data_IF_852018791792
#
_entry.id   IF_852018791792
#
_cell.length_a   1.000
_cell.length_b   1.000
_cell.length_c   1.000
_cell.angle_alpha   90.00
_cell.angle_beta   90.00
_cell.angle_gamma   90.00
#
_symmetry.space_group_name_H-M   'P 1'
#
loop_
_entity.id
_entity.type
_entity.pdbx_description
1 polymer ?
#
# COMPACT_ATOMS: atom_id res chain seq x y z
N UNK A 1 46.54 35.91 13.21
CA UNK A 1 45.48 37.09 12.67
C UNK A 1 45.93 38.02 12.03
N UNK A 2 47.38 38.47 13.19
CA UNK A 2 48.52 39.70 13.11
C UNK A 2 48.67 39.60 11.34
N UNK A 3 48.78 38.43 11.25
CA UNK A 3 49.68 37.81 9.61
C UNK A 3 48.44 38.20 8.52
N UNK A 4 47.46 37.66 9.10
CA UNK A 4 46.28 37.96 7.75
C UNK A 4 45.67 39.58 7.19
N UNK A 5 45.44 39.90 8.59
CA UNK A 5 45.60 41.24 8.35
C UNK A 5 46.56 42.51 7.82
N UNK A 6 47.57 42.03 8.05
CA UNK A 6 49.20 42.17 7.34
C UNK A 6 48.83 41.99 6.06
N UNK A 7 48.25 41.15 5.42
CA UNK A 7 48.30 41.14 3.51
C UNK A 7 46.92 41.67 3.52
N UNK A 8 45.98 42.12 4.06
CA UNK A 8 44.82 42.97 3.77
C UNK A 8 43.52 41.74 3.53
N UNK A 9 43.79 40.42 4.09
CA UNK A 9 43.22 39.46 4.35
C UNK A 9 41.86 39.47 5.76
N UNK A 10 41.21 39.70 5.71
CA UNK A 10 39.79 39.99 6.87
C UNK A 10 38.78 38.76 6.68
N UNK A 11 38.57 37.78 7.77
CA UNK A 11 37.95 37.18 8.09
C UNK A 11 36.77 37.25 8.75
N UNK A 12 35.48 37.11 8.56
CA UNK A 12 34.10 38.57 9.10
C UNK A 12 33.40 36.86 10.63
N UNK A 13 34.01 36.10 10.49
CA UNK A 13 33.06 35.09 10.97
C UNK A 13 34.15 34.07 11.66
N UNK A 14 35.10 33.94 12.96
CA UNK A 14 35.38 33.58 13.22
C UNK A 14 35.40 32.48 14.86
N UNK A 15 35.28 30.95 14.87
CA UNK A 15 35.00 30.24 16.01
C UNK A 15 36.13 29.37 16.26
N UNK A 16 36.44 28.73 17.51
CA UNK A 16 36.87 28.00 17.54
C UNK A 16 36.43 27.12 19.01
N UNK A 17 35.78 27.40 19.64
CA UNK A 17 34.54 26.94 20.94
C UNK A 17 33.73 25.63 19.96
N UNK A 18 34.21 24.52 20.94
CA UNK A 18 32.97 23.48 20.96
C UNK A 18 32.03 23.67 22.23
N UNK A 19 31.51 22.65 22.89
CA UNK A 19 30.66 22.60 24.13
C UNK A 19 31.74 22.69 25.33
N UNK A 20 32.98 21.91 25.36
CA UNK A 20 34.07 22.17 26.27
C UNK A 20 34.87 22.98 26.60
N UNK A 21 35.19 23.81 25.29
CA UNK A 21 36.00 25.19 25.32
C UNK A 21 34.57 26.43 25.73
N UNK A 22 33.39 26.15 25.51
CA UNK A 22 32.15 27.23 25.76
C UNK A 22 32.29 26.83 27.01
N UNK A 23 32.86 25.79 28.08
CA UNK A 23 32.13 25.55 29.86
C UNK A 23 33.84 26.02 30.29
N UNK A 24 35.12 25.61 29.83
CA UNK A 24 36.21 25.65 30.22
C UNK A 24 36.88 27.07 30.38
N UNK A 25 36.73 27.81 29.08
CA UNK A 25 36.90 29.34 28.46
C UNK A 25 35.99 30.32 28.08
N UNK A 26 35.12 30.78 29.13
CA UNK A 26 33.86 31.16 28.58
C UNK A 26 34.39 32.58 28.08
N UNK A 27 36.20 33.25 28.70
CA UNK A 27 36.66 34.56 27.88
C UNK A 27 36.87 34.58 26.31
N UNK A 28 37.62 32.77 26.07
CA UNK A 28 37.97 33.19 24.58
C UNK A 28 37.06 33.03 23.38
N UNK A 29 35.90 33.56 23.81
CA UNK A 29 34.74 33.92 22.65
C UNK A 29 35.33 34.53 21.46
N UNK A 30 35.30 33.91 20.20
CA UNK A 30 35.03 34.95 18.77
C UNK A 30 33.77 34.84 18.69
N UNK A 31 33.61 35.58 17.20
CA UNK A 31 32.52 35.58 16.63
C UNK A 31 31.47 35.04 16.61
N UNK A 32 31.55 33.77 16.73
CA UNK A 32 30.76 32.37 16.94
C UNK A 32 31.41 31.35 17.99
N UNK A 33 30.24 30.41 18.31
CA UNK A 33 31.04 29.51 19.35
C UNK A 33 29.82 27.73 18.30
N UNK A 34 30.68 26.81 18.51
CA UNK A 34 29.53 25.60 18.08
C UNK A 34 29.01 24.94 19.35
N UNK A 35 28.00 25.09 19.81
CA UNK A 35 27.23 23.70 20.59
C UNK A 35 27.53 22.62 20.32
N UNK A 36 27.90 21.41 20.51
CA UNK A 36 27.03 20.30 19.74
C UNK A 36 26.78 20.41 21.31
N UNK A 37 27.43 18.59 21.73
CA UNK A 37 27.19 18.23 22.83
C UNK A 37 26.16 18.45 24.25
N UNK A 38 26.86 19.61 24.60
CA UNK A 38 25.70 20.55 25.11
C UNK A 38 24.34 20.80 25.31
N UNK A 39 23.83 20.88 23.79
CA UNK A 39 22.59 21.46 23.30
C UNK A 39 21.80 20.14 23.47
N UNK A 40 22.21 18.77 23.72
CA UNK A 40 21.64 17.34 24.18
C UNK A 40 21.54 17.48 25.88
N UNK A 41 21.93 18.56 26.63
CA UNK A 41 22.00 18.39 27.77
C UNK A 41 23.03 17.50 28.57
N UNK A 42 23.92 17.36 27.85
CA UNK A 42 25.06 16.10 28.19
C UNK A 42 26.30 16.97 28.42
N UNK A 43 27.42 16.81 29.34
CA UNK A 43 28.53 17.54 29.53
C UNK A 43 29.50 17.25 29.31
N UNK A 44 30.04 17.72 28.65
CA UNK A 44 31.71 16.97 27.67
C UNK A 44 32.54 16.04 28.40
N UNK A 45 32.39 16.55 29.39
CA UNK A 45 33.40 15.80 30.97
C UNK A 45 33.10 15.98 32.53
N UNK A 46 33.65 15.04 33.37
CA UNK A 46 32.77 14.93 34.71
C UNK A 46 33.12 16.53 35.13
N UNK A 47 34.02 17.07 35.01
CA UNK A 47 34.97 18.06 35.19
C UNK A 47 34.37 19.29 34.99
N UNK A 48 33.28 19.40 33.98
CA UNK A 48 32.36 20.34 33.11
C UNK A 48 31.04 20.39 34.21
N UNK A 49 30.60 19.31 34.88
CA UNK A 49 29.33 19.17 35.82
C UNK A 49 28.32 20.98 36.25
N UNK A 50 29.70 21.29 36.65
CA UNK A 50 29.35 22.36 38.01
C UNK A 50 29.70 23.58 37.10
N UNK A 51 29.99 23.62 35.62
CA UNK A 51 30.13 25.01 35.13
C UNK A 51 28.60 25.44 34.13
N UNK A 52 28.05 24.42 34.15
CA UNK A 52 26.53 24.99 33.44
C UNK A 52 25.40 24.41 34.20
N UNK A 53 24.11 24.59 34.03
CA UNK A 53 22.63 24.20 34.38
C UNK A 53 22.22 23.14 32.93
N UNK A 54 22.47 21.97 32.55
CA UNK A 54 22.10 21.33 31.44
C UNK A 54 21.44 20.47 31.43
N UNK A 55 20.16 20.14 31.27
CA UNK A 55 18.71 19.83 30.89
C UNK A 55 19.02 18.19 30.28
N UNK A 56 19.22 17.26 30.12
CA UNK A 56 19.03 15.81 29.10
C UNK A 56 18.08 16.04 28.46
N UNK A 57 17.68 15.92 26.96
CA UNK A 57 16.59 16.11 26.09
C UNK A 57 16.16 14.60 25.21
N UNK A 58 17.07 13.64 25.75
CA UNK A 58 16.32 12.68 25.10
C UNK A 58 16.62 11.57 26.34
N UNK A 59 15.24 10.24 26.09
CA UNK A 59 15.26 8.94 26.92
C UNK A 59 15.19 8.22 25.74
N UNK A 60 15.57 7.08 25.81
CA UNK A 60 15.49 5.86 25.56
C UNK A 60 14.56 4.79 26.13
N UNK A 61 13.53 4.20 25.77
CA UNK A 61 12.75 3.52 26.82
C UNK A 61 12.01 2.20 25.62
N UNK A 62 11.67 1.03 26.66
CA UNK A 62 11.04 0.05 25.87
C UNK A 62 9.65 -0.48 27.07
N UNK A 63 9.39 -1.80 26.66
CA UNK A 63 8.40 -2.37 27.63
C UNK A 63 8.98 -3.46 28.01
N UNK A 64 8.69 -3.87 29.06
CA UNK A 64 8.78 -5.69 29.10
C UNK A 64 7.29 -6.54 28.24
N UNK A 65 8.54 -7.40 27.59
CA UNK A 65 7.90 -8.43 26.51
C UNK A 65 7.10 -10.08 27.46
N UNK A 66 8.39 -10.20 28.22
CA UNK A 66 7.94 -11.58 29.29
C UNK A 66 8.56 -11.81 30.39
N UNK A 67 8.32 -11.92 31.53
CA UNK A 67 9.06 -12.46 32.85
C UNK A 67 8.76 -13.79 33.29
N UNK A 68 10.11 -14.14 33.60
CA UNK A 68 10.29 -16.20 33.92
C UNK A 68 10.75 -15.97 35.19
N UNK A 69 10.80 -16.79 35.71
CA UNK A 69 11.68 -17.02 37.09
C UNK A 69 12.53 -18.60 36.79
N UNK A 70 13.78 -18.69 37.05
CA UNK A 70 14.87 -19.53 37.13
C UNK A 70 15.24 -19.73 38.53
N UNK A 71 15.48 -21.15 39.14
CA UNK A 71 16.00 -21.23 39.94
C UNK A 71 17.64 -21.59 39.91
N UNK A 72 18.60 -21.37 41.47
CA UNK A 72 19.75 -21.52 41.45
C UNK A 72 20.41 -22.52 39.91
N UNK A 73 21.32 -21.98 39.42
CA UNK A 73 22.14 -22.68 38.55
C UNK A 73 21.92 -22.76 37.22
N UNK A 74 20.60 -21.52 36.91
CA UNK A 74 20.16 -21.66 35.54
C UNK A 74 20.93 -20.60 34.69
N UNK A 75 21.16 -21.18 33.54
CA UNK A 75 21.72 -20.27 32.54
C UNK A 75 21.12 -19.31 31.53
N UNK A 76 21.61 -18.25 31.57
CA UNK A 76 20.94 -16.89 30.98
C UNK A 76 21.39 -16.33 29.81
N UNK A 77 20.17 -16.41 28.54
CA UNK A 77 21.41 -15.79 27.16
C UNK A 77 22.15 -16.50 26.55
N UNK A 78 22.61 -16.29 25.08
CA UNK A 78 23.56 -16.79 24.54
C UNK A 78 24.91 -17.34 25.47
N UNK A 79 25.87 -18.39 25.26
CA UNK A 79 26.97 -19.03 25.93
C UNK A 79 26.38 -19.17 27.51
N UNK A 80 25.70 -18.89 27.81
CA UNK A 80 25.07 -19.34 29.14
C UNK A 80 26.06 -18.38 30.10
N UNK A 81 26.46 -16.55 29.37
CA UNK A 81 27.53 -16.36 30.03
C UNK A 81 26.88 -15.86 32.02
N UNK A 82 25.69 -16.01 31.99
CA UNK A 82 25.53 -15.67 33.29
C UNK A 82 24.32 -16.82 33.84
N UNK A 83 24.76 -17.22 34.92
CA UNK A 83 24.47 -18.13 35.99
C UNK A 83 23.90 -18.15 36.70
N UNK A 84 22.61 -18.55 37.43
CA UNK A 84 21.67 -17.59 38.48
C UNK A 84 22.20 -18.53 39.70
N UNK A 85 22.65 -17.28 40.52
CA UNK A 85 23.11 -17.82 41.96
C UNK A 85 22.08 -18.38 43.24
N UNK A 86 20.92 -17.70 42.63
CA UNK A 86 19.64 -18.18 43.51
C UNK A 86 18.33 -18.14 42.78
N UNK A 87 17.38 -18.09 43.22
CA UNK A 87 15.98 -18.17 42.55
C UNK A 87 15.73 -16.18 42.12
N UNK A 88 16.21 -16.57 40.85
CA UNK A 88 15.78 -15.52 40.17
C UNK A 88 14.51 -14.81 39.28
N UNK A 89 14.54 -14.22 38.85
CA UNK A 89 13.26 -13.53 38.36
C UNK A 89 14.03 -12.85 36.95
N UNK A 90 13.72 -13.21 36.12
CA UNK A 90 14.07 -12.57 34.88
C UNK A 90 13.04 -12.06 33.61
N UNK A 91 13.23 -10.68 33.40
CA UNK A 91 12.52 -10.11 32.59
C UNK A 91 13.39 -9.57 31.31
N UNK A 92 12.29 -10.02 30.13
CA UNK A 92 13.09 -9.93 28.72
C UNK A 92 12.51 -8.57 28.20
N UNK A 93 13.52 -7.85 27.37
CA UNK A 93 12.74 -6.42 26.77
C UNK A 93 13.17 -6.55 25.26
N UNK A 94 12.48 -5.74 24.34
CA UNK A 94 12.54 -5.92 22.58
C UNK A 94 13.67 -4.75 22.37
N UNK A 95 14.63 -5.04 22.80
CA UNK A 95 15.83 -4.37 22.48
C UNK A 95 17.19 -4.78 22.46
N UNK A 96 18.15 -5.03 21.65
CA UNK A 96 18.95 -5.45 21.43
C UNK A 96 20.24 -4.26 20.84
N UNK A 97 21.24 -5.13 20.26
CA UNK A 97 22.34 -4.55 19.29
C UNK A 97 22.25 -3.61 18.45
N UNK A 98 20.94 -4.28 17.49
CA UNK A 98 20.50 -4.25 16.17
C UNK A 98 20.21 -2.71 16.47
N UNK A 99 19.56 -2.04 17.85
CA UNK A 99 18.53 -0.70 18.06
C UNK A 99 19.70 -0.12 18.23
N UNK A 100 20.70 -0.28 18.37
CA UNK A 100 22.27 0.66 18.70
C UNK A 100 22.66 -0.23 20.34
N UNK A 101 21.93 -0.48 21.31
CA UNK A 101 22.80 -0.79 22.46
C UNK A 101 23.54 -1.89 22.48
N UNK A 102 24.65 -1.15 23.06
CA UNK A 102 25.66 -1.66 22.71
C UNK A 102 26.02 -3.36 23.20
N UNK A 103 26.80 -4.01 22.67
CA UNK A 103 26.52 -5.37 22.81
C UNK A 103 27.82 -5.74 24.46
N UNK A 104 28.88 -4.56 24.33
CA UNK A 104 29.70 -4.40 25.65
C UNK A 104 28.89 -4.12 27.09
N UNK A 105 27.31 -3.97 26.84
CA UNK A 105 26.63 -3.75 28.22
C UNK A 105 26.20 -5.18 28.67
N UNK A 106 26.79 -6.42 27.98
CA UNK A 106 26.29 -7.56 28.42
C UNK A 106 26.64 -7.83 30.25
N UNK A 107 25.60 -8.02 30.46
CA UNK A 107 26.89 -8.60 31.98
C UNK A 107 26.68 -7.22 32.76
N UNK A 108 26.94 -6.17 31.86
CA UNK A 108 27.87 -5.17 32.73
C UNK A 108 26.13 -3.48 32.80
N UNK A 109 25.26 -3.74 31.92
CA UNK A 109 24.30 -2.58 31.66
C UNK A 109 23.35 -2.75 32.44
N UNK A 110 22.90 -1.84 32.88
CA UNK A 110 21.67 -1.38 33.86
C UNK A 110 20.07 -0.24 33.21
N UNK A 111 19.08 -1.35 33.61
CA UNK A 111 17.99 -0.44 33.40
C UNK A 111 17.03 0.18 34.38
N UNK A 112 15.74 1.20 34.47
CA UNK A 112 15.56 1.39 35.14
C UNK A 112 13.99 0.96 35.21
N UNK A 113 13.40 0.21 35.65
CA UNK A 113 11.63 -0.28 35.81
C UNK A 113 11.45 -0.08 37.53
N UNK A 114 10.43 1.25 37.81
CA UNK A 114 9.49 1.11 38.56
C UNK A 114 10.41 2.19 39.48
N UNK A 115 11.56 2.97 38.86
CA UNK A 115 12.10 3.57 39.69
C UNK A 115 13.35 3.12 40.46
N UNK A 116 13.31 1.83 40.23
CA UNK A 116 14.84 1.12 41.07
C UNK A 116 15.71 0.23 39.52
N UNK A 117 17.00 0.42 39.94
CA UNK A 117 18.07 0.29 38.86
C UNK A 117 18.14 -1.92 38.76
N UNK A 118 18.14 -2.08 37.53
CA UNK A 118 17.94 -3.35 37.07
C UNK A 118 18.90 -4.00 36.46
N UNK A 119 19.96 -5.02 36.51
CA UNK A 119 21.39 -5.60 35.98
C UNK A 119 20.87 -5.93 34.96
N UNK A 120 21.37 -5.81 33.71
CA UNK A 120 21.40 -6.38 32.14
C UNK A 120 22.06 -8.17 32.81
N UNK A 121 21.56 -9.11 32.58
CA UNK A 121 22.38 -10.65 32.88
C UNK A 121 22.22 -11.23 31.70
N UNK A 122 23.17 -12.05 31.46
CA UNK A 122 23.25 -12.35 30.37
C UNK A 122 23.57 -11.71 29.13
N UNK A 123 24.12 -11.95 27.78
CA UNK A 123 24.43 -11.40 26.13
C UNK A 123 23.15 -10.84 25.96
N UNK A 124 23.66 -9.74 25.31
CA UNK A 124 22.83 -8.67 24.89
C UNK A 124 22.80 -9.54 23.39
N UNK A 125 21.24 -9.58 22.98
CA UNK A 125 20.82 -10.06 21.47
C UNK A 125 20.69 -9.11 20.62
N UNK A 126 20.65 -9.76 19.17
CA UNK A 126 20.26 -8.43 17.76
C UNK A 126 19.10 -7.53 17.94
N UNK A 127 18.04 -8.69 18.62
CA UNK A 127 16.72 -7.16 19.09
C UNK A 127 16.40 -7.71 20.40
N UNK A 128 16.98 -8.35 21.51
CA UNK A 128 16.47 -8.54 22.68
C UNK A 128 17.10 -8.95 23.52
N UNK A 129 16.88 -7.97 25.04
CA UNK A 129 17.82 -8.23 25.86
C UNK A 129 17.14 -8.33 27.38
N UNK A 130 18.28 -9.36 28.58
CA UNK A 130 16.96 -9.93 29.66
C UNK A 130 17.93 -9.00 31.14
N UNK A 131 16.72 -8.60 31.60
CA UNK A 131 16.88 -7.98 33.35
C UNK A 131 16.84 -8.81 34.23
N UNK A 132 17.97 -8.72 35.46
CA UNK A 132 17.40 -8.82 36.65
C UNK A 132 16.26 -8.25 37.22
N UNK A 133 15.33 -9.03 37.55
CA UNK A 133 14.21 -7.82 38.24
C UNK A 133 13.73 -8.90 39.82
N UNK A 134 13.92 -9.25 40.27
CA UNK A 134 14.17 -9.96 41.73
C UNK A 134 13.80 -8.98 42.60
N UNK A 135 14.93 -8.16 42.74
CA UNK A 135 14.40 -7.11 44.06
C UNK A 135 13.37 -5.90 43.39
N UNK A 136 12.57 -6.58 42.51
CA UNK A 136 11.59 -5.23 41.53
C UNK A 136 10.55 -6.73 41.34
N UNK A 137 9.92 -6.97 43.03
CA UNK A 137 8.62 -7.79 42.96
C UNK A 137 7.33 -8.09 42.13
N UNK A 138 6.92 -6.13 42.17
CA UNK A 138 5.66 -6.28 41.81
C UNK A 138 6.24 -5.24 39.73
N UNK A 139 6.85 -6.12 39.21
CA UNK A 139 7.34 -5.75 38.09
C UNK A 139 6.51 -6.76 37.21
N UNK A 140 5.60 -6.18 36.30
CA UNK A 140 4.58 -6.73 35.44
C UNK A 140 5.55 -6.53 34.14
N UNK A 141 4.86 -7.27 33.43
CA UNK A 141 4.84 -7.37 31.72
C UNK A 141 3.52 -6.15 31.26
N UNK A 142 4.44 -5.32 30.00
CA UNK A 142 4.03 -4.39 30.20
C UNK A 142 4.43 -3.02 31.01
N UNK A 143 5.64 -3.06 31.98
CA UNK A 143 6.10 -2.01 32.51
C UNK A 143 7.06 -1.53 31.96
N UNK A 144 6.90 0.33 32.10
CA UNK A 144 8.02 0.67 31.17
C UNK A 144 9.63 0.61 31.68
N UNK A 145 10.04 0.80 30.88
CA UNK A 145 11.77 -0.25 30.98
C UNK A 145 12.76 1.31 30.55
N UNK A 146 13.12 2.05 31.17
CA UNK A 146 13.94 2.82 30.95
C UNK A 146 15.86 2.64 30.60
N UNK A 147 16.19 3.13 29.38
CA UNK A 147 17.95 2.65 29.10
C UNK A 147 18.48 3.59 29.37
N UNK A 148 17.82 4.98 28.75
CA UNK A 148 18.73 6.41 29.40
C UNK A 148 17.57 6.83 29.34
N UNK A 149 18.05 8.19 30.58
CA UNK A 149 16.72 9.01 30.90
C UNK A 149 16.44 8.88 32.40
N UNK A 150 15.73 9.74 33.09
CA UNK A 150 14.80 9.62 34.26
C UNK A 150 13.73 8.61 34.32
N UNK A 151 13.38 7.79 35.68
CA UNK A 151 12.38 7.29 35.86
C UNK A 151 12.40 7.27 37.49
N UNK A 152 11.33 7.84 38.09
CA UNK A 152 11.68 8.44 39.11
C UNK A 152 12.78 9.49 39.99
N UNK A 153 13.18 9.36 40.96
CA UNK A 153 14.29 9.89 41.54
C UNK A 153 16.03 9.31 40.67
N UNK A 154 16.01 8.06 40.17
CA UNK A 154 16.79 7.59 39.12
C UNK A 154 16.94 8.11 37.97
N UNK A 155 18.40 8.68 37.71
CA UNK A 155 18.93 8.59 36.14
C UNK A 155 19.94 7.70 35.66
N UNK A 156 19.92 7.41 34.53
CA UNK A 156 20.80 6.57 34.05
C UNK A 156 21.39 7.99 32.63
N UNK A 157 22.32 7.98 32.24
CA UNK A 157 22.97 8.96 31.77
C UNK A 157 23.71 8.64 30.75
N UNK A 158 23.96 9.23 29.62
CA UNK A 158 24.39 8.88 28.45
C UNK A 158 26.15 8.91 28.46
N UNK A 159 26.96 9.49 29.26
CA UNK A 159 27.89 9.34 30.20
C UNK A 159 28.57 7.96 30.83
N UNK A 160 27.03 7.89 31.74
CA UNK A 160 27.50 6.28 32.80
C UNK A 160 27.28 5.42 31.52
N UNK A 161 26.74 5.18 30.69
CA UNK A 161 26.17 4.03 29.56
C UNK A 161 27.21 3.55 29.05
N UNK A 162 28.20 5.23 28.36
CA UNK A 162 29.59 5.47 27.68
C UNK A 162 30.40 4.80 28.60
N UNK A 163 30.65 5.10 29.62
CA UNK A 163 31.76 4.04 30.66
C UNK A 163 31.50 3.08 30.60
N UNK A 164 30.45 2.06 30.32
CA UNK A 164 30.34 0.81 30.57
C UNK A 164 29.90 0.60 29.06
N UNK A 165 30.10 0.86 28.26
CA UNK A 165 30.22 0.40 27.36
C UNK A 165 31.80 1.05 26.63
N UNK A 166 32.87 1.52 27.29
CA UNK A 166 33.79 1.64 27.15
C UNK A 166 34.06 2.65 25.84
N UNK A 167 33.29 3.64 25.83
CA UNK A 167 33.40 5.01 24.56
C UNK A 167 32.94 5.63 25.37
N UNK A 168 32.30 7.12 24.42
CA UNK A 168 32.14 8.05 24.59
C UNK A 168 30.20 8.56 24.29
N UNK A 169 29.46 9.40 25.26
CA UNK A 169 28.18 9.86 24.48
C UNK A 169 27.92 10.35 23.96
N UNK A 170 28.87 10.70 22.60
CA UNK A 170 28.57 11.18 21.30
C UNK A 170 28.00 9.76 20.35
N UNK A 171 29.32 8.47 21.04
CA UNK A 171 28.82 7.02 19.76
C UNK A 171 26.96 6.61 20.49
N UNK A 172 26.98 6.71 21.76
CA UNK A 172 25.97 6.13 22.67
C UNK A 172 24.35 7.33 21.86
N UNK A 173 24.85 8.19 21.90
CA UNK A 173 23.54 9.15 21.15
C UNK A 173 23.30 9.24 19.67
N UNK A 174 24.23 8.40 18.92
CA UNK A 174 24.47 8.53 17.67
C UNK A 174 23.74 7.11 17.25
N UNK A 175 23.86 6.15 18.31
CA UNK A 175 23.54 4.32 18.13
C UNK A 175 22.20 4.02 18.57
N UNK A 176 22.35 4.78 20.03
CA UNK A 176 20.49 4.33 20.61
C UNK A 176 19.16 4.50 19.97
N UNK A 177 18.95 3.90 19.78
CA UNK A 177 17.33 3.98 19.13
C UNK A 177 17.28 3.76 17.66
N UNK A 178 18.69 3.56 17.16
CA UNK A 178 18.79 2.81 15.51
C UNK A 178 17.50 2.99 14.69
N UNK A 179 16.62 1.90 15.33
CA UNK A 179 15.44 1.24 14.43
C UNK A 179 14.07 2.02 15.38
N UNK A 180 14.20 2.43 16.52
CA UNK A 180 13.55 2.73 16.95
C UNK A 180 12.66 4.43 16.50
N UNK A 181 11.72 4.61 16.77
CA UNK A 181 10.62 6.02 16.22
C UNK A 181 11.19 6.78 17.18
N UNK A 182 11.35 8.18 17.48
CA UNK A 182 11.78 9.20 17.74
C UNK A 182 10.18 10.40 18.25
N UNK A 183 10.08 9.88 19.41
CA UNK A 183 8.65 10.86 19.66
C UNK A 183 9.22 12.30 20.37
N UNK A 184 8.91 13.17 19.52
CA UNK A 184 9.39 14.87 19.96
C UNK A 184 8.12 15.18 20.83
N UNK A 185 8.70 16.08 22.34
CA UNK A 185 7.93 16.55 22.78
C UNK A 185 7.92 17.87 23.22
N UNK A 186 6.88 18.77 22.04
CA UNK A 186 6.82 20.60 22.26
C UNK A 186 6.33 20.23 23.51
N UNK A 187 6.83 21.34 23.76
CA UNK A 187 5.96 22.34 25.08
C UNK A 187 4.40 22.67 24.43
N UNK A 188 3.31 21.70 25.37
CA UNK A 188 2.18 21.98 25.00
C UNK A 188 1.55 21.12 23.69
N UNK A 189 2.57 20.35 23.17
CA UNK A 189 1.94 18.98 22.01
C UNK A 189 2.42 17.90 22.66
N UNK A 190 1.89 16.92 22.89
CA UNK A 190 1.92 15.73 23.18
C UNK A 190 1.40 14.75 21.61
N UNK A 191 2.13 14.32 21.30
CA UNK A 191 1.11 13.70 19.84
C UNK A 191 1.95 13.90 18.53
N UNK A 192 2.96 14.62 18.47
CA UNK A 192 3.86 14.08 17.37
C UNK A 192 4.82 13.39 17.12
N UNK A 193 4.18 12.48 16.63
CA UNK A 193 4.88 10.86 16.66
C UNK A 193 5.39 10.98 14.84
N UNK A 194 6.79 11.39 14.78
CA UNK A 194 7.38 11.26 13.21
C UNK A 194 7.82 9.95 13.39
N UNK A 195 7.51 8.91 12.97
CA UNK A 195 7.83 7.83 13.17
C UNK A 195 8.86 8.02 11.77
N UNK A 196 9.92 8.45 12.33
CA UNK A 196 11.75 8.09 11.50
C UNK A 196 11.97 6.81 11.71
N UNK A 197 11.27 5.72 10.99
CA UNK A 197 11.72 4.86 10.63
C UNK A 197 12.93 4.74 9.30
N UNK A 198 14.19 4.25 9.95
CA UNK A 198 15.24 4.24 8.76
C UNK A 198 15.73 5.60 8.97
N UNK A 199 17.15 5.80 9.06
CA UNK A 199 18.80 6.31 8.76
C UNK A 199 18.27 5.71 7.42
N UNK A 200 17.42 5.73 6.10
CA UNK A 200 17.80 6.19 4.64
C UNK A 200 17.13 7.78 4.58
N UNK A 201 18.29 8.95 4.50
CA UNK A 201 17.86 10.12 3.93
C UNK A 201 17.17 9.69 2.69
N UNK A 202 15.99 9.91 2.57
CA UNK A 202 15.38 10.25 1.45
C UNK A 202 15.40 11.19 1.03
N UNK A 203 15.94 11.70 -0.07
CA UNK A 203 15.60 13.37 -0.30
C UNK A 203 14.03 13.46 -0.52
N UNK A 204 13.58 14.95 -0.89
CA UNK A 204 11.91 15.00 -1.06
C UNK A 204 11.78 14.18 -2.81
N UNK A 205 12.58 14.22 -3.48
CA UNK A 205 12.74 13.80 -5.07
C UNK A 205 12.48 12.08 -4.92
N UNK A 206 12.62 12.01 -4.13
CA UNK A 206 12.21 9.85 -3.87
C UNK A 206 10.80 9.78 -2.72
N UNK A 207 10.31 10.89 -2.72
CA UNK A 207 8.45 10.73 -2.39
C UNK A 207 7.76 10.76 -3.70
N UNK A 208 8.56 11.51 -4.64
CA UNK A 208 8.52 11.52 -5.88
C UNK A 208 7.34 9.99 -6.77
N UNK A 209 6.19 10.12 -6.29
CA UNK A 209 5.64 8.56 -7.17
C UNK A 209 6.08 8.69 -8.56
N UNK A 210 6.59 10.17 -9.37
CA UNK A 210 7.38 10.41 -10.73
C UNK A 210 8.57 9.12 -10.77
N UNK A 211 9.58 9.30 -9.68
CA UNK A 211 10.56 8.15 -9.53
C UNK A 211 9.93 7.01 -9.55
N UNK A 212 9.16 6.49 -8.88
CA UNK A 212 8.78 5.01 -8.11
C UNK A 212 8.19 4.79 -10.14
N UNK A 213 7.38 5.71 -10.80
CA UNK A 213 6.91 5.21 -12.29
C UNK A 213 8.32 5.47 -12.90
N UNK A 214 9.00 6.06 -12.87
CA UNK A 214 10.01 6.01 -13.59
C UNK A 214 10.87 4.65 -13.49
N UNK A 215 11.09 4.24 -12.51
CA UNK A 215 11.54 3.27 -12.23
C UNK A 215 10.92 1.63 -12.64
N UNK A 216 9.81 1.41 -12.78
CA UNK A 216 8.83 0.80 -12.74
C UNK A 216 8.23 0.82 -14.82
N UNK A 217 8.16 1.78 -15.05
CA UNK A 217 8.90 2.00 -16.37
C UNK A 217 9.67 1.60 -17.02
N UNK A 218 10.75 2.00 -16.87
CA UNK A 218 12.28 2.04 -17.20
C UNK A 218 12.64 0.16 -16.72
N UNK A 219 12.04 -0.73 -16.09
CA UNK A 219 11.80 -1.99 -15.85
C UNK A 219 10.71 -2.45 -16.76
N UNK A 220 9.86 -2.28 -17.49
CA UNK A 220 9.06 -2.63 -18.58
C UNK A 220 9.58 -1.92 -19.88
N UNK A 221 10.34 -1.26 -20.04
CA UNK A 221 11.23 -0.80 -21.17
C UNK A 221 12.12 -1.89 -21.20
N UNK A 222 13.10 -2.11 -20.13
CA UNK A 222 14.19 -3.02 -20.44
C UNK A 222 13.46 -4.29 -20.70
N UNK A 223 12.51 -4.56 -19.86
CA UNK A 223 12.07 -6.29 -20.57
C UNK A 223 11.40 -6.07 -21.53
N UNK A 224 10.82 -5.36 -22.04
CA UNK A 224 10.34 -4.95 -23.71
C UNK A 224 11.16 -5.21 -24.80
N UNK A 225 12.24 -4.19 -23.79
CA UNK A 225 13.69 -4.01 -25.17
C UNK A 225 12.72 -3.09 -26.16
N UNK A 226 11.89 -2.43 -25.70
CA UNK A 226 11.20 -0.97 -26.32
C UNK A 226 11.03 -0.45 -25.30
N UNK A 227 10.98 0.89 -25.80
CA UNK A 227 10.60 2.24 -24.80
C UNK A 227 8.93 2.29 -25.11
N UNK A 228 8.70 2.37 -26.64
CA UNK A 228 7.26 2.73 -26.36
C UNK A 228 6.41 1.45 -25.84
N UNK A 229 6.89 -0.22 -26.06
CA UNK A 229 6.16 -0.87 -25.53
C UNK A 229 6.05 -1.11 -23.55
N UNK A 230 7.01 -0.22 -23.33
CA UNK A 230 7.51 -0.51 -21.80
C UNK A 230 6.66 0.79 -21.34
N UNK A 231 6.19 2.19 -22.08
CA UNK A 231 5.60 3.44 -21.89
C UNK A 231 4.26 2.91 -22.26
N UNK A 232 4.01 2.06 -22.98
CA UNK A 232 2.60 1.75 -23.11
C UNK A 232 1.80 0.63 -21.96
N UNK A 233 2.98 0.00 -21.86
CA UNK A 233 2.64 -1.03 -20.27
C UNK A 233 2.42 -0.54 -19.13
N UNK A 234 3.02 0.56 -19.48
CA UNK A 234 2.98 1.28 -17.76
C UNK A 234 1.76 2.31 -17.74
N UNK A 235 1.50 2.84 -18.61
CA UNK A 235 0.45 3.90 -18.81
C UNK A 235 -0.83 3.13 -18.50
N UNK A 236 -0.98 2.45 -19.68
CA UNK A 236 -2.21 1.42 -19.62
C UNK A 236 -2.60 -0.08 -19.08
N UNK A 237 -1.63 -0.37 -18.21
CA UNK A 237 -2.00 -1.29 -17.24
C UNK A 237 -1.71 -0.76 -16.03
N UNK A 238 0.21 -0.30 -15.52
CA UNK A 238 0.16 -0.27 -14.43
C UNK A 238 -0.63 0.89 -13.94
N UNK A 239 -0.81 1.96 -14.37
CA UNK A 239 -1.36 3.37 -13.74
C UNK A 239 -3.30 3.31 -13.54
N UNK A 240 -3.17 2.20 -14.88
CA UNK A 240 -4.64 2.37 -14.71
C UNK A 240 -5.10 1.41 -13.51
N UNK A 241 -4.14 0.31 -12.99
CA UNK A 241 -4.54 -0.61 -12.09
C UNK A 241 -4.05 -0.20 -10.81
N UNK A 242 -3.39 0.56 -10.28
CA UNK A 242 -2.56 1.31 -9.28
C UNK A 242 -2.31 2.70 -9.26
N UNK A 243 -2.46 3.55 -10.30
CA UNK A 243 -2.38 5.17 -10.43
C UNK A 243 -2.93 5.79 -9.49
N UNK A 244 -4.32 5.75 -8.98
CA UNK A 244 -5.47 6.03 -8.41
C UNK A 244 -4.99 5.68 -6.79
N UNK A 245 -5.00 6.55 -6.16
CA UNK A 245 -5.10 6.15 -5.17
C UNK A 245 -5.87 5.39 -3.55
N UNK A 246 -7.34 5.80 -4.02
CA UNK A 246 -8.87 5.14 -3.71
C UNK A 246 -8.83 3.71 -4.44
N UNK A 247 -8.55 3.53 -5.80
CA UNK A 247 -8.89 2.50 -6.70
C UNK A 247 -8.43 1.15 -6.30
N UNK A 248 -9.38 0.68 -5.17
CA UNK A 248 -9.20 -0.81 -4.79
C UNK A 248 -9.08 -2.18 -6.00
N UNK A 249 -8.54 -2.52 -6.18
CA UNK A 249 -8.21 -3.90 -7.22
C UNK A 249 -9.76 -4.78 -7.21
N UNK A 250 -10.37 -4.36 -8.36
CA UNK A 250 -11.18 -5.93 -8.48
C UNK A 250 -10.68 -6.35 -9.05
N UNK A 251 -11.14 -7.72 -8.15
CA UNK A 251 -10.50 -9.33 -9.22
C UNK A 251 -12.15 -10.01 -9.27
N UNK A 252 -11.90 -10.61 -10.91
CA UNK A 252 -12.94 -11.59 -11.11
C UNK A 252 -12.35 -13.05 -11.62
N UNK A 253 -13.36 -13.92 -11.65
CA UNK A 253 -13.22 -15.65 -11.45
C UNK A 253 -14.43 -15.94 -12.57
N UNK A 254 -14.20 -17.19 -12.85
CA UNK A 254 -15.29 -17.66 -13.76
C UNK A 254 -15.93 -17.08 -14.84
N UNK A 255 -15.48 -15.59 -15.15
CA UNK A 255 -15.65 -14.76 -16.21
C UNK A 255 -16.80 -15.81 -17.68
N UNK A 256 -17.84 -15.38 -17.37
CA UNK A 256 -18.82 -15.53 -18.97
C UNK A 256 -19.65 -14.34 -19.45
N UNK A 257 -19.62 -14.60 -20.88
CA UNK A 257 -19.90 -13.23 -21.62
C UNK A 257 -20.64 -14.29 -23.10
N UNK A 258 -21.70 -14.40 -22.96
CA UNK A 258 -22.39 -15.00 -24.23
C UNK A 258 -23.42 -13.64 -25.01
N UNK A 259 -22.69 -13.91 -26.36
CA UNK A 259 -23.66 -12.67 -26.94
C UNK A 259 -24.31 -13.36 -28.16
N UNK A 260 -25.92 -13.21 -28.51
CA UNK A 260 -26.88 -13.63 -28.92
C UNK A 260 -26.92 -12.29 -29.81
N UNK A 261 -26.91 -12.29 -31.07
CA UNK A 261 -27.33 -11.57 -32.46
C UNK A 261 -28.26 -12.04 -33.41
N UNK A 262 -29.25 -11.44 -33.65
CA UNK A 262 -30.32 -11.87 -34.14
C UNK A 262 -31.16 -10.70 -35.07
N UNK A 263 -31.96 -11.35 -36.15
CA UNK A 263 -32.44 -10.30 -37.03
C UNK A 263 -33.67 -9.45 -36.37
N UNK A 264 -33.71 -8.03 -36.44
CA UNK A 264 -34.79 -7.88 -35.70
C UNK A 264 -36.50 -8.34 -36.26
N UNK A 265 -36.95 -8.71 -35.13
CA UNK A 265 -38.54 -9.26 -35.41
C UNK A 265 -39.44 -7.76 -36.06
N UNK A 266 -40.05 -8.15 -37.11
CA UNK A 266 -40.63 -6.96 -38.28
C UNK A 266 -41.76 -7.26 -38.86
N UNK A 267 -43.05 -7.17 -39.06
CA UNK A 267 -44.08 -7.44 -40.42
C UNK A 267 -44.18 -5.86 -39.95
N UNK A 268 -44.91 -5.29 -41.21
CA UNK A 268 -45.54 -4.08 -41.58
C UNK A 268 -44.41 -2.59 -41.97
N UNK A 269 -45.26 -1.53 -41.53
CA UNK A 269 -44.45 -0.41 -41.60
C UNK A 269 -43.41 0.43 -40.86
N UNK A 270 -42.81 -0.63 -39.96
CA UNK A 270 -41.74 -1.05 -38.77
C UNK A 270 -41.05 -1.41 -39.54
N UNK A 271 -40.48 -1.91 -41.29
CA UNK A 271 -39.44 -2.93 -41.68
C UNK A 271 -38.36 -2.59 -42.14
N UNK A 272 -38.33 -0.73 -42.58
CA UNK A 272 -37.59 0.39 -42.62
C UNK A 272 -36.52 0.86 -41.15
N UNK A 273 -37.39 0.72 -40.13
CA UNK A 273 -36.38 0.77 -39.17
C UNK A 273 -35.82 -0.92 -38.55
N UNK A 274 -36.59 -1.48 -38.93
CA UNK A 274 -36.21 -2.99 -38.62
C UNK A 274 -35.29 -3.59 -39.27
N UNK A 275 -35.23 -3.30 -40.46
CA UNK A 275 -34.10 -3.50 -41.57
C UNK A 275 -32.56 -3.17 -40.95
N UNK A 276 -32.53 -1.89 -40.49
CA UNK A 276 -31.36 -1.38 -40.00
C UNK A 276 -31.14 -1.64 -39.09
N UNK A 277 -31.14 -2.68 -38.07
CA UNK A 277 -30.76 -2.72 -36.80
C UNK A 277 -30.92 -4.25 -36.78
N UNK A 278 -29.75 -4.92 -35.61
CA UNK A 278 -29.77 -6.45 -35.05
C UNK A 278 -30.30 -6.24 -33.48
N UNK A 279 -30.99 -7.12 -33.27
CA UNK A 279 -31.25 -7.60 -31.91
C UNK A 279 -30.27 -8.05 -31.05
N UNK A 280 -29.69 -7.65 -30.13
CA UNK A 280 -28.53 -8.14 -29.27
C UNK A 280 -28.91 -8.24 -27.62
N UNK A 281 -28.90 -9.59 -27.56
CA UNK A 281 -28.87 -10.85 -26.46
C UNK A 281 -27.65 -10.56 -25.29
N UNK A 282 -26.84 -9.98 -24.63
CA UNK A 282 -26.15 -10.08 -23.57
C UNK A 282 -26.38 -10.74 -22.39
N UNK A 283 -25.57 -11.85 -22.17
CA UNK A 283 -25.86 -12.44 -20.74
C UNK A 283 -23.46 -12.45 -20.28
N UNK A 284 -23.80 -11.87 -19.14
CA UNK A 284 -22.37 -12.03 -18.84
C UNK A 284 -22.37 -12.12 -16.70
N UNK A 285 -21.68 -13.19 -17.22
CA UNK A 285 -21.53 -13.55 -15.55
C UNK A 285 -20.32 -13.68 -14.90
N UNK A 286 -19.85 -13.64 -13.59
CA UNK A 286 -18.69 -13.47 -12.70
C UNK A 286 -18.54 -13.68 -11.85
N UNK A 287 -17.49 -13.89 -10.94
CA UNK A 287 -17.34 -14.12 -9.65
C UNK A 287 -16.90 -12.80 -8.90
N UNK A 288 -17.08 -12.32 -8.06
CA UNK A 288 -16.18 -11.11 -7.15
C UNK A 288 -16.63 -10.83 -5.93
N UNK A 289 -15.94 -10.16 -5.30
CA UNK A 289 -16.03 -9.92 -4.05
C UNK A 289 -17.25 -8.66 -4.34
N UNK A 290 -18.07 -8.43 -3.50
CA UNK A 290 -18.35 -7.46 -3.38
C UNK A 290 -18.62 -6.47 -2.22
N UNK A 291 -18.52 -5.16 -2.30
CA UNK A 291 -18.47 -3.97 -1.18
C UNK A 291 -20.08 -3.10 -1.23
N UNK A 292 -20.62 -2.95 -2.15
CA UNK A 292 -22.17 -2.31 -2.07
C UNK A 292 -23.08 -3.03 -2.33
N UNK A 293 -24.62 -2.53 -1.72
CA UNK A 293 -25.63 -3.38 -1.99
C UNK A 293 -26.31 -2.79 -2.61
N UNK A 294 -25.85 -2.08 -3.69
CA UNK A 294 -26.45 -0.81 -4.76
C UNK A 294 -25.49 -0.70 -5.81
N UNK A 295 -25.91 -1.57 -7.54
CA UNK A 295 -24.84 -1.42 -8.37
C UNK A 295 -25.76 -0.84 -9.67
N UNK A 296 -24.88 -0.42 -10.48
CA UNK A 296 -24.87 0.11 -11.51
C UNK A 296 -24.93 0.38 -12.74
N UNK A 297 -25.59 -0.95 -14.02
CA UNK A 297 -25.46 -0.73 -15.21
C UNK A 297 -25.83 0.46 -16.11
N UNK A 298 -24.39 1.08 -17.06
CA UNK A 298 -24.51 2.17 -17.29
C UNK A 298 -24.87 1.93 -19.16
N UNK A 299 -25.34 2.72 -19.78
CA UNK A 299 -24.67 2.65 -21.29
C UNK A 299 -25.05 4.35 -21.62
N UNK A 300 -23.40 4.61 -22.19
CA UNK A 300 -22.98 5.70 -23.00
C UNK A 300 -23.70 5.94 -24.21
N UNK A 301 -23.66 7.15 -25.02
CA UNK A 301 -24.16 7.60 -25.98
C UNK A 301 -22.74 7.93 -26.62
N UNK A 302 -22.30 8.31 -25.75
CA UNK A 302 -20.44 9.06 -26.79
C UNK A 302 -19.49 8.52 -25.85
N UNK A 303 -18.18 8.43 -26.38
CA UNK A 303 -16.60 8.59 -25.26
C UNK A 303 -16.49 8.94 -24.26
N UNK A 304 -17.24 10.24 -23.85
CA UNK A 304 -17.08 10.83 -22.77
C UNK A 304 -17.88 10.21 -21.58
N UNK A 305 -19.15 10.33 -22.17
CA UNK A 305 -19.96 9.30 -21.21
C UNK A 305 -19.59 8.09 -20.69
N UNK A 306 -18.76 7.12 -21.73
CA UNK A 306 -18.33 5.82 -21.25
C UNK A 306 -17.27 6.07 -20.47
N UNK A 307 -16.11 6.98 -20.91
CA UNK A 307 -15.43 7.40 -19.65
C UNK A 307 -15.58 7.70 -18.38
N UNK A 308 -16.92 8.62 -18.06
CA UNK A 308 -17.38 8.52 -16.84
C UNK A 308 -18.27 7.18 -16.26
N UNK A 309 -18.78 6.34 -16.76
CA UNK A 309 -19.11 5.29 -16.45
C UNK A 309 -18.09 3.93 -16.35
N UNK A 310 -16.84 4.15 -16.69
CA UNK A 310 -15.77 3.54 -16.40
C UNK A 310 -15.17 3.80 -15.01
N UNK A 311 -15.16 5.33 -14.30
CA UNK A 311 -14.58 5.70 -13.54
C UNK A 311 -15.73 5.33 -11.88
N UNK A 312 -16.98 5.23 -12.18
CA UNK A 312 -18.01 5.04 -11.35
C UNK A 312 -17.27 3.68 -10.21
N UNK A 313 -17.42 3.60 -9.25
CA UNK A 313 -17.02 2.23 -8.36
C UNK A 313 -18.54 1.68 -8.05
N UNK A 314 -19.29 1.92 -8.49
CA UNK A 314 -20.77 1.24 -8.80
C UNK A 314 -21.32 0.29 -9.99
N UNK A 315 -20.48 1.40 -11.18
CA UNK A 315 -20.61 0.34 -12.91
C UNK A 315 -19.89 -1.12 -12.74
N UNK A 316 -20.96 -2.24 -12.67
CA UNK A 316 -20.98 -3.23 -13.01
C UNK A 316 -20.44 -3.50 -13.77
N UNK A 317 -21.13 -3.21 -15.14
CA UNK A 317 -21.39 -3.53 -16.28
C UNK A 317 -21.70 -1.93 -17.22
N UNK A 318 -21.18 -1.61 -18.40
CA UNK A 318 -21.22 -0.51 -19.54
C UNK A 318 -21.63 -1.00 -20.87
N UNK A 319 -21.86 -0.10 -21.62
CA UNK A 319 -22.51 -0.20 -22.93
C UNK A 319 -22.46 1.11 -23.79
N UNK A 320 -21.59 0.90 -25.20
CA UNK A 320 -21.98 2.61 -25.72
C UNK A 320 -22.52 1.92 -26.60
N UNK A 321 -23.99 2.66 -27.01
CA UNK A 321 -25.18 2.46 -27.78
C UNK A 321 -24.24 3.33 -29.47
N UNK A 322 -24.09 2.67 -30.68
CA UNK A 322 -23.62 3.70 -31.75
C UNK A 322 -24.39 3.45 -32.98
N UNK A 323 -24.85 4.64 -33.00
CA UNK A 323 -25.79 4.70 -34.24
C UNK A 323 -26.48 6.15 -34.10
N UNK A 324 -26.60 6.37 -35.08
CA UNK A 324 -27.32 7.65 -35.17
C UNK A 324 -28.95 8.43 -34.42
N UNK A 325 -29.58 7.72 -35.40
CA UNK A 325 -31.02 7.17 -34.70
C UNK A 325 -31.66 6.63 -33.61
N UNK A 326 -30.64 5.87 -32.47
CA UNK A 326 -30.69 5.12 -31.62
C UNK A 326 -30.67 6.09 -30.35
N UNK A 327 -31.98 5.65 -29.76
CA UNK A 327 -32.19 6.73 -27.86
C UNK A 327 -32.23 5.47 -27.33
N UNK A 328 -31.03 6.13 -26.30
CA UNK A 328 -30.78 5.23 -24.89
C UNK A 328 -31.55 4.17 -24.53
N UNK A 329 -32.42 5.48 -24.02
CA UNK A 329 -33.82 5.02 -22.98
C UNK A 329 -34.33 3.95 -23.80
N UNK A 330 -34.67 3.72 -24.73
CA UNK A 330 -35.89 2.92 -25.51
C UNK A 330 -34.88 1.66 -26.24
N UNK A 331 -33.25 1.97 -26.57
CA UNK A 331 -33.08 1.10 -27.22
C UNK A 331 -31.67 -0.10 -26.43
N UNK A 332 -31.89 0.22 -25.22
CA UNK A 332 -30.74 -0.41 -24.19
C UNK A 332 -31.84 -0.78 -22.91
N UNK A 333 -31.78 -1.95 -22.65
CA UNK A 333 -32.78 -2.58 -21.48
C UNK A 333 -32.05 -3.67 -20.61
N UNK A 334 -32.16 -3.46 -19.04
CA UNK A 334 -31.35 -4.24 -18.46
C UNK A 334 -32.25 -5.74 -18.20
N UNK A 335 -32.78 -6.28 -18.66
CA UNK A 335 -33.69 -7.67 -18.42
C UNK A 335 -33.71 -7.91 -17.00
N UNK A 336 -32.53 -8.58 -16.54
CA UNK A 336 -32.21 -9.16 -15.41
C UNK A 336 -30.71 -8.59 -14.43
N UNK A 337 -30.89 -8.45 -13.23
CA UNK A 337 -29.97 -8.74 -12.62
C UNK A 337 -29.68 -10.04 -11.85
N UNK A 338 -28.69 -10.59 -11.37
CA UNK A 338 -28.86 -11.39 -10.13
C UNK A 338 -27.60 -11.59 -9.30
N UNK A 339 -27.69 -11.93 -8.43
CA UNK A 339 -26.50 -12.17 -7.18
C UNK A 339 -26.60 -13.48 -6.33
N UNK A 340 -25.82 -14.25 -6.84
CA UNK A 340 -25.94 -15.94 -6.43
C UNK A 340 -27.28 -16.74 -6.41
N UNK A 341 -27.58 -15.83 -8.46
CA UNK A 341 -29.44 -16.67 -8.70
C UNK A 341 -30.91 -16.00 -8.27
N UNK A 342 -30.00 -14.62 -6.61
CA UNK A 342 -31.32 -13.99 -6.68
C UNK A 342 -31.94 -13.20 -7.64
N UNK A 343 -32.51 -12.66 -7.81
CA UNK A 343 -32.89 -11.44 -8.43
C UNK A 343 -32.72 -10.76 -7.36
N UNK A 344 -32.15 -9.41 -8.33
CA UNK A 344 -32.00 -7.88 -7.98
C UNK A 344 -32.82 -6.84 -8.35
N UNK A 345 -33.69 -6.29 -7.91
CA UNK A 345 -35.14 -5.32 -8.47
C UNK A 345 -34.26 -3.91 -8.68
N UNK A 346 -34.65 -3.73 -9.93
CA UNK A 346 -34.38 -2.22 -10.49
C UNK A 346 -34.98 -1.43 -10.04
N UNK A 347 -34.02 -0.51 -9.25
CA UNK A 347 -34.36 0.92 -7.95
C UNK A 347 -35.02 2.04 -8.45
N UNK A 348 -33.72 2.46 -9.87
CA UNK A 348 -33.89 3.30 -10.40
C UNK A 348 -33.20 3.27 -11.93
N UNK A 349 -33.81 3.56 -13.08
CA UNK A 349 -33.60 3.96 -14.64
C UNK A 349 -33.73 5.30 -14.25
N UNK A 350 -32.73 6.26 -15.20
CA UNK A 350 -32.22 7.46 -15.46
C UNK A 350 -31.57 7.70 -16.34
N UNK A 351 -31.60 8.97 -17.33
CA UNK A 351 -30.86 10.27 -17.89
C UNK A 351 -30.22 10.39 -17.03
N UNK A 352 -28.84 10.62 -17.04
CA UNK A 352 -28.18 11.95 -16.19
C UNK A 352 -26.88 11.80 -17.22
N UNK A 353 -25.96 13.10 -16.57
CA UNK A 353 -24.91 13.79 -17.64
C UNK A 353 -24.05 12.50 -18.29
N UNK A 354 -23.78 11.84 -17.56
CA UNK A 354 -23.15 10.45 -17.74
C UNK A 354 -23.37 9.41 -18.48
N UNK A 355 -24.67 9.34 -19.00
CA UNK A 355 -25.36 8.48 -19.95
C UNK A 355 -26.75 8.24 -19.22
N UNK A 356 -27.05 6.65 -19.60
CA UNK A 356 -28.10 6.06 -19.25
C UNK A 356 -28.24 5.19 -18.22
N UNK A 357 -27.98 5.48 -16.63
CA UNK A 357 -27.97 4.48 -15.79
C UNK A 357 -29.07 3.85 -14.98
N UNK A 358 -28.72 2.53 -15.61
CA UNK A 358 -29.46 1.84 -14.70
C UNK A 358 -29.37 1.09 -13.04
N UNK A 359 -29.88 1.49 -12.18
CA UNK A 359 -29.38 0.93 -10.86
C UNK A 359 -30.30 0.01 -10.05
N UNK A 360 -29.64 -0.82 -9.83
CA UNK A 360 -30.39 -2.28 -9.48
C UNK A 360 -29.32 -2.19 -7.64
N UNK A 361 -30.71 -2.52 -6.36
CA UNK A 361 -30.20 -2.92 -5.28
C UNK A 361 -31.23 -3.19 -4.06
N UNK A 362 -30.94 -4.18 -3.20
CA UNK A 362 -31.47 -4.55 -2.39
C UNK A 362 -30.61 -4.80 -0.82
N UNK A 363 -31.67 -4.61 -0.02
CA UNK A 363 -30.94 -4.58 1.60
C UNK A 363 -30.50 -5.88 2.20
N UNK A 364 -31.35 -6.85 1.21
CA UNK A 364 -30.64 -8.77 1.44
C UNK A 364 -29.05 -8.31 1.03
N UNK A 365 -28.69 -8.01 0.64
CA UNK A 365 -27.18 -8.16 -0.24
C UNK A 365 -26.24 -7.60 0.90
N UNK A 366 -26.52 -6.45 1.96
CA UNK A 366 -26.07 -5.88 3.14
C UNK A 366 -25.31 -7.22 4.17
N UNK A 367 -25.83 -8.46 3.64
CA UNK A 367 -25.06 -9.56 4.57
C UNK A 367 -24.66 -10.58 3.58
N UNK A 368 -24.39 -9.86 2.35
CA UNK A 368 -23.69 -10.35 1.93
C UNK A 368 -21.89 -9.51 1.03
N UNK A 369 -21.78 -8.35 1.79
CA UNK A 369 -20.98 -7.51 1.89
C UNK A 369 -19.96 -8.10 2.10
N UNK A 370 -18.33 -7.56 1.63
CA UNK A 370 -16.91 -8.71 1.93
C UNK A 370 -17.37 -9.86 1.54
N UNK A 371 -18.18 -10.55 0.83
CA UNK A 371 -17.98 -11.95 0.05
C UNK A 371 -17.69 -11.52 -0.85
N UNK A 372 -17.53 -13.38 -1.42
CA UNK A 372 -17.78 -13.82 -2.95
C UNK A 372 -19.12 -13.82 -3.34
N UNK A 373 -19.58 -13.59 -4.36
CA UNK A 373 -20.62 -13.73 -4.84
C UNK A 373 -20.88 -14.10 -6.67
N UNK A 374 -21.76 -14.69 -6.97
CA UNK A 374 -21.88 -14.47 -8.13
C UNK A 374 -22.86 -13.62 -8.90
N UNK A 375 -22.28 -12.81 -9.81
CA UNK A 375 -22.74 -11.93 -10.42
C UNK A 375 -23.13 -12.17 -11.42
N UNK A 376 -24.91 -12.41 -11.97
CA UNK A 376 -24.99 -12.51 -13.41
C UNK A 376 -26.22 -10.93 -14.11
N UNK A 377 -25.56 -10.47 -15.23
CA UNK A 377 -26.47 -9.51 -16.03
C UNK A 377 -27.43 -10.26 -17.13
N UNK A 378 -28.68 -9.82 -17.41
CA UNK A 378 -29.01 -9.86 -18.87
C UNK A 378 -29.34 -8.69 -19.28
N UNK A 379 -29.04 -8.57 -20.77
CA UNK A 379 -28.84 -7.12 -21.58
C UNK A 379 -29.74 -7.37 -22.91
N UNK A 380 -30.19 -6.65 -23.19
CA UNK A 380 -31.20 -5.81 -24.51
C UNK A 380 -30.58 -5.08 -24.84
N UNK A 381 -30.05 -4.80 -26.06
CA UNK A 381 -30.30 -3.60 -26.57
C UNK A 381 -29.88 -3.69 -28.47
N UNK A 382 -30.43 -2.88 -28.86
CA UNK A 382 -30.36 -2.99 -30.87
C UNK A 382 -28.45 -2.59 -30.73
N UNK A 383 -28.38 -3.20 -32.38
CA UNK A 383 -26.78 -2.61 -32.81
C UNK A 383 -27.11 -2.57 -34.21
N UNK A 384 -26.39 -1.32 -34.70
CA UNK A 384 -27.01 -1.17 -36.31
C UNK A 384 -26.01 -1.62 -37.01
N UNK A 385 -26.41 -2.24 -38.43
CA UNK A 385 -25.71 -3.21 -38.77
C UNK A 385 -24.86 -2.22 -40.03
N UNK A 386 -24.97 -1.52 -40.02
CA UNK A 386 -23.87 -0.34 -40.58
C UNK A 386 -22.97 -0.18 -39.69
N UNK A 387 -22.85 -0.61 -38.10
CA UNK A 387 -21.49 -1.21 -37.71
C UNK A 387 -21.21 -2.81 -37.64
N UNK A 388 -20.46 -2.94 -38.10
CA UNK A 388 -19.73 -4.54 -38.48
C UNK A 388 -18.56 -4.83 -37.13
N UNK A 389 -18.84 -4.37 -36.48
CA UNK A 389 -17.92 -4.92 -35.24
C UNK A 389 -18.46 -5.24 -33.72
N UNK A 390 -17.99 -5.98 -32.98
CA UNK A 390 -18.51 -6.11 -31.30
C UNK A 390 -17.46 -6.46 -30.58
N UNK A 391 -17.41 -5.09 -29.96
CA UNK A 391 -15.51 -5.22 -29.05
C UNK A 391 -16.00 -5.87 -27.64
N UNK A 392 -15.41 -6.82 -27.03
CA UNK A 392 -15.29 -7.26 -25.82
C UNK A 392 -14.17 -6.29 -24.55
N UNK A 393 -14.29 -5.92 -24.05
CA UNK A 393 -13.00 -5.59 -22.96
C UNK A 393 -13.11 -6.13 -21.26
N UNK A 394 -12.17 -6.02 -21.28
CA UNK A 394 -11.90 -6.86 -19.93
C UNK A 394 -11.28 -5.54 -18.89
N UNK A 395 -12.19 -4.83 -17.78
CA UNK A 395 -11.32 -4.00 -17.38
C UNK A 395 -10.20 -4.05 -16.20
N UNK A 396 -11.16 -5.60 -15.80
CA UNK A 396 -10.76 -6.14 -14.34
C UNK A 396 -9.76 -7.31 -14.48
N UNK A 397 -8.74 -7.20 -13.99
CA UNK A 397 -7.90 -8.44 -13.24
C UNK A 397 -9.15 -9.84 -13.07
N UNK A 398 -8.41 -10.77 -14.59
CA UNK A 398 -9.84 -11.75 -14.91
C UNK A 398 -9.29 -13.30 -14.47
N UNK A 399 -9.62 -14.13 -13.85
CA UNK A 399 -8.91 -15.30 -13.76
C UNK A 399 -9.94 -16.43 -14.74
N UNK A 400 -9.80 -16.61 -15.73
CA UNK A 400 -10.07 -17.50 -16.46
C UNK A 400 -11.32 -17.01 -17.27
N UNK A 401 -11.74 -17.09 -18.19
CA UNK A 401 -12.82 -16.91 -19.28
C UNK A 401 -13.56 -17.54 -20.32
N UNK A 402 -14.85 -17.28 -20.44
CA UNK A 402 -15.59 -17.61 -21.44
C UNK A 402 -16.25 -16.93 -22.66
N UNK A 403 -16.13 -16.87 -23.96
CA UNK A 403 -16.68 -15.68 -24.57
C UNK A 403 -17.49 -16.46 -25.99
N UNK A 404 -18.35 -16.38 -25.56
CA UNK A 404 -19.30 -17.24 -26.77
C UNK A 404 -20.36 -16.01 -27.35
N UNK A 405 -19.98 -15.82 -28.86
CA UNK A 405 -20.77 -15.25 -29.62
C UNK A 405 -21.41 -15.67 -30.72
N UNK A 406 -22.80 -16.11 -30.86
CA UNK A 406 -23.76 -17.04 -31.64
C UNK A 406 -24.72 -16.23 -32.57
N UNK A 407 -24.22 -16.02 -33.79
CA UNK A 407 -25.12 -15.02 -34.79
C UNK A 407 -25.29 -16.16 -35.63
N UNK A 408 -25.74 -17.24 -35.92
CA UNK A 408 -26.48 -17.96 -36.69
C UNK A 408 -28.40 -17.49 -37.15
N UNK A 409 -28.38 -16.43 -36.23
CA UNK A 409 -29.90 -15.86 -36.59
C UNK A 409 -29.83 -14.95 -36.95
N UNK A 410 -28.60 -14.21 -37.10
CA UNK A 410 -28.37 -13.06 -37.82
C UNK A 410 -27.90 -12.59 -39.01
N UNK A 411 -28.21 -13.59 -40.15
CA UNK A 411 -27.36 -13.97 -41.23
C UNK A 411 -26.07 -13.11 -41.50
N UNK A 412 -25.16 -13.60 -40.74
CA UNK A 412 -24.01 -12.60 -40.83
C UNK A 412 -22.72 -13.47 -41.45
N UNK A 413 -22.05 -13.10 -42.50
CA UNK A 413 -21.35 -13.86 -43.29
C UNK A 413 -19.58 -13.22 -42.54
N UNK A 414 -18.73 -14.10 -43.04
CA UNK A 414 -17.10 -14.09 -42.83
C UNK A 414 -16.48 -13.34 -41.59
N UNK A 415 -17.29 -14.02 -40.59
CA UNK A 415 -17.71 -13.76 -39.05
C UNK A 415 -16.42 -14.19 -38.30
N UNK A 416 -15.35 -13.20 -37.81
CA UNK A 416 -14.07 -13.61 -37.37
C UNK A 416 -13.74 -12.43 -36.01
N UNK A 417 -12.80 -13.11 -34.94
CA UNK A 417 -12.64 -12.94 -33.66
C UNK A 417 -10.73 -12.77 -33.59
N UNK A 418 -10.57 -10.98 -33.36
CA UNK A 418 -9.67 -10.80 -33.37
C UNK A 418 -9.48 -10.72 -31.74
N UNK A 419 -8.05 -11.43 -31.41
CA UNK A 419 -7.92 -11.62 -29.56
C UNK A 419 -6.48 -10.99 -29.18
N UNK A 420 -6.93 -10.00 -28.84
CA UNK A 420 -5.78 -9.36 -27.87
C UNK A 420 -5.59 -9.55 -26.17
N UNK A 421 -5.58 -10.48 -25.98
CA UNK A 421 -5.12 -10.83 -24.42
C UNK A 421 -3.82 -10.72 -24.25
N UNK A 422 -3.79 -10.42 -22.81
CA UNK A 422 -2.40 -10.04 -22.39
C UNK A 422 -2.72 -10.91 -20.93
N UNK A 423 -1.44 -11.39 -20.75
CA UNK A 423 -1.41 -12.53 -19.53
C UNK A 423 0.02 -13.23 -19.61
N UNK A 424 -0.11 -14.09 -18.57
CA UNK A 424 1.40 -14.36 -18.61
C UNK A 424 1.42 -15.31 -19.30
N UNK A 425 0.29 -16.65 -19.81
CA UNK A 425 0.43 -17.21 -20.71
C UNK A 425 -0.78 -17.35 -21.69
N UNK A 426 -1.10 -15.96 -22.12
CA UNK A 426 -2.60 -15.83 -22.60
C UNK A 426 -3.15 -16.70 -24.28
N UNK A 427 -2.52 -17.89 -24.10
CA UNK A 427 -3.37 -18.99 -25.52
C UNK A 427 -4.82 -19.01 -25.03
N UNK A 428 -5.35 -18.01 -26.11
CA UNK A 428 -6.95 -18.30 -25.98
C UNK A 428 -7.05 -19.63 -26.81
N UNK A 429 -7.96 -20.57 -26.49
CA UNK A 429 -8.90 -21.43 -27.64
C UNK A 429 -9.90 -21.05 -27.90
N UNK A 430 -9.87 -20.56 -29.76
CA UNK A 430 -10.71 -20.19 -30.39
C UNK A 430 -11.39 -21.15 -30.99
N UNK A 431 -12.53 -21.06 -31.07
CA UNK A 431 -13.21 -22.04 -32.14
C UNK A 431 -14.55 -21.86 -32.63
N UNK A 432 -14.92 -21.61 -34.17
CA UNK A 432 -15.51 -21.60 -34.59
C UNK A 432 -16.63 -22.84 -34.80
N UNK A 433 -17.62 -23.26 -34.11
CA UNK A 433 -18.62 -24.69 -34.57
C UNK A 433 -19.71 -23.98 -36.22
N UNK A 434 -20.20 -24.92 -35.90
CA UNK A 434 -21.30 -25.61 -37.67
C UNK A 434 -22.43 -24.67 -37.52
N UNK A 435 -23.08 -24.39 -35.99
CA UNK A 435 -24.22 -24.12 -35.74
C UNK A 435 -23.99 -22.19 -35.87
N UNK A 436 -22.67 -21.61 -36.03
CA UNK A 436 -22.50 -20.35 -36.40
C UNK A 436 -22.45 -19.64 -35.25
N UNK A 437 -21.51 -20.29 -34.42
CA UNK A 437 -20.81 -19.05 -33.25
C UNK A 437 -19.53 -19.65 -33.17
N UNK A 438 -18.71 -18.91 -32.76
CA UNK A 438 -17.34 -18.71 -32.11
C UNK A 438 -17.34 -18.67 -31.00
N UNK A 439 -16.32 -19.58 -30.11
CA UNK A 439 -16.19 -19.76 -28.32
C UNK A 439 -14.82 -19.49 -28.35
N UNK A 440 -14.76 -18.94 -26.99
CA UNK A 440 -13.27 -18.03 -26.96
C UNK A 440 -12.75 -18.37 -25.68
N UNK A 441 -11.88 -19.49 -25.19
CA UNK A 441 -11.97 -20.15 -23.73
C UNK A 441 -10.14 -19.63 -23.06
N UNK A 442 -10.04 -18.95 -22.17
CA UNK A 442 -8.76 -18.89 -21.56
C UNK A 442 -9.19 -20.15 -20.39
N UNK A 443 -8.17 -20.93 -20.02
CA UNK A 443 -8.19 -21.49 -18.70
C UNK A 443 -8.28 -21.04 -17.20
N UNK A 444 -9.49 -22.04 -16.51
CA UNK A 444 -9.66 -21.17 -15.20
C UNK A 444 -8.48 -20.38 -14.45
N UNK A 445 -6.90 -21.05 -14.13
CA UNK A 445 -5.87 -20.91 -13.72
C UNK A 445 -5.05 -19.71 -14.47
N UNK A 446 -5.25 -19.31 -15.44
CA UNK A 446 -4.67 -18.51 -16.35
C UNK A 446 -5.39 -16.96 -16.07
N UNK A 447 -4.46 -15.85 -16.09
CA UNK A 447 -4.21 -14.34 -15.69
C UNK A 447 -4.93 -13.29 -16.96
N UNK A 448 -5.75 -12.78 -17.00
CA UNK A 448 -5.83 -12.10 -18.13
C UNK A 448 -6.21 -10.61 -17.55
N UNK A 449 -5.05 -10.28 -17.83
CA UNK A 449 -5.20 -8.25 -17.35
C UNK A 449 -6.40 -7.27 -18.21
N UNK A 450 -6.26 -6.48 -17.27
CA UNK A 450 -7.25 -5.25 -17.89
C UNK A 450 -6.32 -4.72 -19.12
N UNK A 451 -7.79 -4.17 -19.79
CA UNK A 451 -7.55 -3.62 -21.92
C UNK A 451 -7.36 -4.31 -22.71
N UNK A 452 -7.28 -6.18 -22.15
CA UNK A 452 -7.62 -7.24 -22.78
C UNK A 452 -8.88 -7.43 -23.63
N UNK A 453 -8.93 -8.00 -24.39
CA UNK A 453 -10.12 -8.46 -24.79
C UNK A 453 -10.52 -9.04 -26.43
N UNK A 454 -11.18 -9.08 -26.85
CA UNK A 454 -11.75 -9.55 -28.37
C UNK A 454 -12.57 -8.74 -29.29
N UNK A 455 -12.28 -8.42 -30.61
CA UNK A 455 -13.08 -8.09 -30.97
C UNK A 455 -13.77 -8.48 -32.41
N UNK A 456 -14.89 -9.26 -32.81
CA UNK A 456 -15.91 -9.64 -33.25
C UNK A 456 -15.53 -8.58 -34.59
N UNK A 457 -15.80 -9.24 -35.62
CA UNK A 457 -15.80 -8.52 -37.16
C UNK A 457 -16.87 -9.52 -38.22
N UNK A 458 -17.40 -9.04 -39.25
CA UNK A 458 -17.83 -9.79 -39.92
C UNK A 458 -18.64 -8.66 -41.28
N UNK A 459 -19.19 -9.50 -42.07
CA UNK A 459 -19.75 -8.54 -43.34
C UNK A 459 -21.13 -8.89 -43.16
N UNK A 460 -22.14 -8.04 -43.67
CA UNK A 460 -23.39 -7.96 -43.23
C UNK A 460 -23.75 -8.02 -45.00
#
# INVERSE_FOLDING_TARGET
LAELARRGISIPIRHMDNSGAILNYPGLKLEMTRPGIMTYGIYPSNETRDKAHLTPVMSFKTTIVLIKEFPAGYGIGYNRTYITQEKTRVATIPVGYGDGYPFLLSNRGEALIRGRRAPVIGRVSMDMCTLDVTDIPDCVVGDEVVLLGRQGDEYISANEIAARAQTISYEILCALGKRAPRVFLQKGQTDAVEPRLRRIFIPGEEKSLARIDSIIRQCFQTRTRSEELGDAIYYEMFETLFGKEDRQLELRSSFRYDISIAQMPGSGEQRKRADAYFQLRTHVEYKKTIRSDVFMIGCASDRAQLEALIEDEHCEYRWILGGDDLVVERDFTVEKMRIDGEDIPITRAAKTARGYEVWCGSDKLKSKINREVKIEIEILTKKAKSNRTFPVYLLYPTRGLEINFHYGQAGLHNVRAESFFAGRHPRADIRASRDQSIHIRIAPEEWVFPTSGVIFIWDV
#
